data_IF_717222756627
#
_entry.id   IF_717222756627
#
_cell.length_a   1.000
_cell.length_b   1.000
_cell.length_c   1.000
_cell.angle_alpha   90.00
_cell.angle_beta   90.00
_cell.angle_gamma   90.00
#
_symmetry.space_group_name_H-M   'P 1'
#
loop_
_entity.id
_entity.type
_entity.pdbx_description
1 polymer ?
#
# COMPACT_ATOMS: atom_id res chain seq x y z
N UNK A 1 -42.28 -6.16 -20.22
CA UNK A 1 -42.80 -4.77 -19.50
C UNK A 1 -42.09 -4.67 -18.54
N UNK A 2 -41.50 -3.30 -18.23
CA UNK A 2 -41.05 -2.71 -16.76
C UNK A 2 -39.59 -3.01 -16.52
N UNK A 3 -38.42 -2.53 -17.09
CA UNK A 3 -37.59 -1.30 -16.19
C UNK A 3 -36.69 -2.17 -15.51
N UNK A 4 -35.62 -1.73 -16.29
CA UNK A 4 -33.95 -1.96 -15.02
C UNK A 4 -33.41 -0.66 -15.34
N UNK A 5 -33.33 0.44 -14.04
CA UNK A 5 -33.45 1.21 -13.90
C UNK A 5 -31.49 1.66 -14.37
N UNK A 6 -31.12 2.36 -15.23
CA UNK A 6 -30.05 3.03 -14.86
C UNK A 6 -29.76 3.99 -13.55
N UNK A 7 -28.32 3.48 -13.28
CA UNK A 7 -28.04 4.34 -11.77
C UNK A 7 -26.90 5.21 -12.61
N UNK A 8 -27.29 6.56 -12.67
CA UNK A 8 -26.42 7.61 -12.79
C UNK A 8 -25.60 8.00 -11.54
N UNK A 9 -24.38 7.32 -11.68
CA UNK A 9 -23.48 8.55 -10.31
C UNK A 9 -23.40 9.85 -10.67
N UNK A 10 -24.48 10.10 -9.75
CA UNK A 10 -24.11 12.22 -9.51
C UNK A 10 -23.50 12.54 -8.20
N UNK A 11 -22.21 13.21 -8.56
CA UNK A 11 -21.58 14.20 -7.68
C UNK A 11 -22.04 15.21 -6.97
N UNK A 12 -21.84 14.87 -5.29
CA UNK A 12 -21.73 15.90 -5.29
C UNK A 12 -21.05 16.39 -3.73
N UNK A 13 -19.87 17.45 -3.72
CA UNK A 13 -19.58 17.82 -3.17
C UNK A 13 -20.40 19.03 -2.35
N UNK A 14 -20.23 18.98 -0.89
CA UNK A 14 -20.77 20.04 -0.31
C UNK A 14 -20.01 19.86 1.20
N UNK A 15 -18.86 21.10 1.53
CA UNK A 15 -17.98 21.24 2.43
C UNK A 15 -19.05 22.78 2.98
N UNK A 16 -19.28 22.49 4.13
CA UNK A 16 -19.82 23.76 5.09
C UNK A 16 -18.65 23.60 6.49
N UNK A 17 -18.09 24.65 6.88
CA UNK A 17 -17.41 25.16 7.69
C UNK A 17 -18.66 26.23 8.52
N UNK A 18 -18.21 25.85 9.78
CA UNK A 18 -18.89 27.10 10.99
C UNK A 18 -17.64 27.25 12.58
N UNK A 19 -17.25 28.40 12.32
CA UNK A 19 -16.03 28.90 13.69
C UNK A 19 -16.90 29.48 14.68
N UNK A 20 -17.42 29.36 15.68
CA UNK A 20 -17.41 30.95 16.61
C UNK A 20 -16.63 30.56 17.93
N UNK A 21 -15.62 31.23 18.24
CA UNK A 21 -15.35 32.19 19.26
C UNK A 21 -15.45 32.16 20.91
N UNK A 22 -14.24 32.05 21.58
CA UNK A 22 -14.12 32.95 22.39
C UNK A 22 -15.08 33.42 23.85
N UNK A 23 -14.94 33.21 24.87
CA UNK A 23 -14.20 34.13 25.74
C UNK A 23 -14.41 34.09 27.50
N UNK A 24 -13.02 34.27 27.96
CA UNK A 24 -12.71 35.04 29.26
C UNK A 24 -13.23 34.56 30.66
N UNK A 25 -12.76 34.09 32.05
CA UNK A 25 -11.81 35.05 32.68
C UNK A 25 -10.80 34.81 33.57
N UNK A 26 -10.26 35.40 33.97
CA UNK A 26 -8.86 35.07 35.42
C UNK A 26 -9.09 34.53 36.64
N UNK A 27 -8.01 34.91 37.42
CA UNK A 27 -7.44 34.99 38.88
C UNK A 27 -6.68 33.61 39.23
N UNK A 28 -6.10 33.47 39.96
CA UNK A 28 -4.69 34.51 40.58
C UNK A 28 -3.81 33.78 41.55
N UNK A 29 -2.38 34.13 40.97
CA UNK A 29 -1.63 33.99 42.59
C UNK A 29 0.00 33.76 41.66
N UNK A 30 0.88 34.77 42.29
CA UNK A 30 2.60 34.42 42.20
C UNK A 30 2.51 33.86 43.40
N UNK A 31 3.55 33.31 43.49
CA UNK A 31 4.21 32.46 44.75
C UNK A 31 5.70 32.34 44.35
N UNK A 32 7.01 33.29 44.51
CA UNK A 32 8.08 33.13 44.16
C UNK A 32 8.65 31.91 44.91
N UNK A 33 9.43 31.51 44.18
CA UNK A 33 10.80 30.21 45.00
C UNK A 33 12.13 30.58 43.85
N UNK A 34 13.36 30.28 44.45
CA UNK A 34 14.31 31.09 44.06
C UNK A 34 15.07 30.27 42.59
N UNK A 35 15.20 30.80 41.78
CA UNK A 35 16.07 30.52 40.58
C UNK A 35 17.79 29.26 40.81
N UNK A 36 17.13 28.31 41.11
CA UNK A 36 17.99 26.62 40.35
C UNK A 36 18.53 26.92 39.18
N UNK A 37 19.16 27.80 38.50
CA UNK A 37 19.83 27.40 37.35
C UNK A 37 20.55 26.01 37.38
N UNK A 38 19.57 25.19 36.62
CA UNK A 38 19.93 23.82 36.71
C UNK A 38 20.35 23.89 34.99
N UNK A 39 21.55 23.75 34.75
CA UNK A 39 21.88 23.60 33.41
C UNK A 39 21.09 22.24 32.46
N UNK A 40 19.93 22.09 32.75
CA UNK A 40 19.06 21.20 31.88
C UNK A 40 18.93 21.07 30.46
N UNK A 41 19.46 22.32 29.74
CA UNK A 41 19.41 22.32 28.34
C UNK A 41 20.38 21.61 27.51
N UNK A 42 22.33 21.60 28.31
CA UNK A 42 22.74 20.38 27.83
C UNK A 42 22.84 18.98 27.49
N UNK A 43 22.38 18.45 28.82
CA UNK A 43 22.17 17.01 29.05
C UNK A 43 21.15 16.87 28.23
N UNK A 44 19.78 17.28 28.04
CA UNK A 44 18.96 16.69 26.87
C UNK A 44 19.31 17.01 25.49
N UNK A 45 20.47 17.95 24.81
CA UNK A 45 20.25 18.01 23.80
C UNK A 45 21.55 16.99 23.30
N UNK A 46 22.49 16.70 24.44
CA UNK A 46 23.59 15.17 24.23
C UNK A 46 22.63 14.16 24.44
N UNK A 47 21.57 14.12 24.74
CA UNK A 47 20.55 12.57 24.91
C UNK A 47 19.99 12.51 23.60
N UNK A 48 19.44 13.86 23.11
CA UNK A 48 18.54 13.66 21.53
C UNK A 48 19.80 13.41 20.51
N UNK A 49 20.71 14.14 20.83
CA UNK A 49 22.17 13.48 19.89
C UNK A 49 22.15 12.10 20.07
N UNK A 50 22.60 11.86 20.91
CA UNK A 50 22.89 10.06 21.23
C UNK A 50 22.27 9.53 20.52
N UNK A 51 20.72 9.60 21.21
CA UNK A 51 19.78 8.56 20.16
C UNK A 51 19.31 8.89 18.97
N UNK A 52 19.46 9.98 18.22
CA UNK A 52 19.71 10.74 16.36
C UNK A 52 21.03 9.61 16.40
N UNK A 53 22.13 9.49 16.72
CA UNK A 53 22.90 8.68 16.08
C UNK A 53 22.91 7.48 16.08
N UNK A 54 21.95 6.84 17.34
CA UNK A 54 22.21 5.61 17.10
C UNK A 54 20.97 5.16 16.08
N UNK A 55 19.93 5.64 15.80
CA UNK A 55 18.67 5.46 14.91
C UNK A 55 19.47 5.24 13.78
N UNK A 56 20.51 6.57 13.37
CA UNK A 56 20.97 6.69 12.18
C UNK A 56 21.57 5.65 11.86
N UNK A 57 22.28 4.52 12.51
CA UNK A 57 23.26 3.47 12.30
C UNK A 57 22.32 2.35 12.17
N UNK A 58 20.87 2.14 13.13
CA UNK A 58 20.03 1.17 12.57
C UNK A 58 19.53 1.22 11.15
N UNK A 59 19.09 2.53 10.82
CA UNK A 59 18.82 2.67 9.25
C UNK A 59 20.26 2.69 8.74
N UNK A 60 20.85 1.41 8.26
CA UNK A 60 22.30 1.08 7.37
C UNK A 60 21.52 -0.26 6.73
N UNK A 61 21.32 0.20 5.40
CA UNK A 61 20.77 -0.65 4.54
C UNK A 61 20.62 -0.59 2.95
N UNK A 62 20.50 -1.56 2.59
CA UNK A 62 19.57 -1.05 0.83
C UNK A 62 17.80 -0.52 1.47
N UNK A 63 17.72 0.64 0.74
CA UNK A 63 16.78 1.15 1.04
C UNK A 63 15.44 0.35 -0.56
N UNK A 64 15.63 -0.33 -0.92
CA UNK A 64 15.34 -0.49 -1.87
C UNK A 64 14.05 -1.72 -1.46
N UNK A 65 12.52 -1.65 -2.04
CA UNK A 65 11.81 -2.36 -1.73
C UNK A 65 12.21 -3.71 -2.98
N UNK A 66 12.34 -4.98 -2.23
CA UNK A 66 12.68 -5.87 -2.69
C UNK A 66 11.72 -6.27 -3.94
N UNK A 67 12.64 -6.57 -5.12
CA UNK A 67 11.51 -6.88 -6.62
C UNK A 67 12.30 -8.40 -6.93
N UNK A 68 12.08 -9.27 -7.74
CA UNK A 68 12.12 -10.37 -8.95
C UNK A 68 11.97 -9.80 -10.18
N UNK A 69 13.48 -10.12 -10.81
CA UNK A 69 13.69 -9.43 -12.27
C UNK A 69 12.38 -10.69 -13.45
N UNK A 70 11.48 -10.08 -13.95
CA UNK A 70 10.65 -10.99 -14.50
C UNK A 70 11.38 -11.31 -16.19
N UNK A 71 10.88 -11.57 -17.20
CA UNK A 71 10.48 -11.46 -18.52
C UNK A 71 9.59 -10.06 -19.30
N UNK A 72 10.30 -9.20 -20.14
CA UNK A 72 9.85 -8.46 -20.65
C UNK A 72 8.61 -8.64 -20.88
N UNK A 73 7.25 -7.71 -20.82
CA UNK A 73 6.33 -7.90 -20.90
C UNK A 73 5.69 -7.45 -22.36
N UNK A 74 6.66 -6.77 -22.98
CA UNK A 74 6.51 -6.46 -23.96
C UNK A 74 7.45 -7.22 -25.67
N UNK A 75 7.31 -7.27 -26.14
CA UNK A 75 7.91 -7.72 -27.79
C UNK A 75 8.84 -6.80 -28.29
N UNK A 76 9.58 -7.07 -29.42
CA UNK A 76 10.66 -6.03 -29.92
C UNK A 76 9.55 -4.57 -30.51
N UNK A 77 8.60 -4.68 -30.65
CA UNK A 77 7.72 -3.19 -31.08
C UNK A 77 6.98 -2.73 -30.17
N UNK A 78 7.40 -3.08 -29.04
CA UNK A 78 6.59 -2.30 -27.63
C UNK A 78 5.37 -2.84 -27.58
N UNK A 79 4.50 -3.91 -28.01
CA UNK A 79 3.26 -4.55 -27.93
C UNK A 79 3.35 -5.78 -26.83
N UNK A 80 2.29 -5.81 -25.87
CA UNK A 80 2.41 -7.42 -25.00
C UNK A 80 1.30 -8.00 -26.40
N UNK A 81 2.47 -9.15 -26.29
CA UNK A 81 2.39 -10.25 -27.06
C UNK A 81 1.15 -11.36 -27.51
N UNK A 82 0.16 -11.31 -25.83
CA UNK A 82 -0.89 -12.16 -25.56
C UNK A 82 -1.85 -11.11 -25.68
N UNK A 83 -2.70 -11.52 -26.39
CA UNK A 83 -3.92 -10.92 -26.59
C UNK A 83 -5.31 -11.74 -26.89
N UNK A 84 -6.28 -11.43 -26.00
CA UNK A 84 -7.54 -12.47 -25.95
C UNK A 84 -8.50 -11.61 -25.71
N UNK A 85 -10.15 -11.79 -26.23
CA UNK A 85 -10.95 -11.17 -25.75
C UNK A 85 -11.19 -11.81 -24.31
N UNK A 86 -12.15 -11.14 -23.66
CA UNK A 86 -12.54 -11.25 -22.36
C UNK A 86 -13.36 -12.67 -22.68
N UNK A 87 -13.62 -13.36 -23.24
CA UNK A 87 -14.61 -14.81 -23.32
C UNK A 87 -13.39 -15.27 -23.30
N UNK A 88 -12.40 -15.64 -24.70
CA UNK A 88 -11.26 -16.56 -24.66
C UNK A 88 -10.33 -16.59 -23.57
N UNK A 89 -9.96 -15.37 -22.63
CA UNK A 89 -9.34 -15.56 -21.53
C UNK A 89 -9.99 -16.05 -20.03
N UNK A 90 -11.48 -16.51 -20.62
CA UNK A 90 -11.91 -17.19 -19.25
C UNK A 90 -12.40 -18.62 -19.90
N UNK A 91 -12.61 -18.88 -21.37
CA UNK A 91 -13.15 -20.17 -21.84
C UNK A 91 -11.95 -21.14 -21.83
N UNK A 92 -10.25 -20.95 -22.21
CA UNK A 92 -8.70 -21.25 -22.40
C UNK A 92 -8.08 -21.27 -20.39
N UNK A 93 -8.66 -20.64 -19.71
CA UNK A 93 -7.44 -20.57 -18.47
C UNK A 93 -8.09 -20.63 -17.21
N UNK A 94 -9.47 -20.58 -17.48
CA UNK A 94 -9.91 -20.45 -16.11
C UNK A 94 -10.02 -22.30 -15.55
N UNK A 95 -9.62 -21.99 -14.45
CA UNK A 95 -8.85 -23.25 -13.53
C UNK A 95 -10.18 -23.47 -12.80
N UNK A 96 -10.39 -24.87 -12.32
CA UNK A 96 -11.59 -25.77 -11.42
C UNK A 96 -12.13 -24.78 -10.15
N UNK A 97 -11.62 -23.63 -9.52
CA UNK A 97 -12.18 -23.32 -8.68
C UNK A 97 -12.85 -21.43 -9.26
N UNK A 98 -12.69 -21.40 -10.88
CA UNK A 98 -13.04 -20.14 -11.49
C UNK A 98 -12.14 -19.21 -11.54
N UNK A 99 -10.62 -19.28 -11.62
CA UNK A 99 -9.50 -18.66 -11.27
C UNK A 99 -8.88 -18.80 -12.51
N UNK A 100 -8.04 -17.32 -13.21
CA UNK A 100 -7.15 -17.41 -14.30
C UNK A 100 -5.84 -16.96 -13.52
N UNK A 101 -4.93 -17.77 -13.84
CA UNK A 101 -3.46 -17.90 -13.01
C UNK A 101 -2.40 -17.82 -13.92
N UNK A 102 -1.41 -17.33 -13.91
CA UNK A 102 -0.22 -17.21 -14.65
C UNK A 102 0.87 -17.08 -13.57
N UNK A 103 1.82 -17.83 -13.46
CA UNK A 103 3.49 -18.10 -13.03
C UNK A 103 4.26 -16.75 -13.14
N UNK A 104 5.22 -16.11 -12.61
CA UNK A 104 6.06 -14.85 -13.07
C UNK A 104 6.55 -15.21 -14.91
N UNK A 105 7.06 -16.69 -14.53
CA UNK A 105 8.16 -17.43 -15.61
C UNK A 105 6.69 -17.58 -17.26
N UNK A 106 5.85 -17.62 -16.76
CA UNK A 106 4.45 -17.75 -18.03
C UNK A 106 3.87 -16.31 -18.38
N UNK A 107 4.77 -15.10 -18.27
CA UNK A 107 4.46 -14.28 -18.73
C UNK A 107 2.83 -13.40 -18.23
N UNK A 108 2.60 -13.20 -17.08
CA UNK A 108 1.35 -12.93 -16.87
C UNK A 108 0.53 -11.78 -17.32
N UNK A 109 1.20 -11.00 -17.85
CA UNK A 109 0.58 -9.63 -18.47
C UNK A 109 -0.32 -9.80 -19.52
N UNK A 110 -1.46 -9.71 -19.87
CA UNK A 110 -2.34 -9.67 -21.08
C UNK A 110 -2.87 -8.39 -21.43
N UNK A 111 -3.12 -8.37 -23.08
CA UNK A 111 -4.08 -7.70 -23.50
C UNK A 111 -5.49 -8.22 -23.69
N UNK A 112 -6.46 -7.67 -23.16
CA UNK A 112 -7.76 -7.99 -22.99
C UNK A 112 -9.11 -6.57 -23.51
N UNK A 113 -8.85 -7.60 -25.02
CA UNK A 113 -10.00 -7.36 -25.97
C UNK A 113 -11.75 -6.68 -24.95
N UNK A 114 -12.37 -5.99 -25.21
CA UNK A 114 -13.25 -5.30 -24.29
C UNK A 114 -14.66 -6.13 -24.66
N UNK A 115 -15.69 -6.94 -25.07
CA UNK A 115 -16.68 -7.89 -25.93
C UNK A 115 -17.24 -6.81 -25.90
N UNK A 116 -17.82 -5.43 -24.93
CA UNK A 116 -18.35 -4.54 -25.42
C UNK A 116 -17.84 -3.62 -26.88
N UNK A 117 -16.38 -3.13 -26.61
CA UNK A 117 -16.11 -2.32 -27.69
C UNK A 117 -14.48 -3.08 -28.00
N UNK A 118 -14.39 -3.25 -29.36
CA UNK A 118 -13.40 -3.82 -29.91
C UNK A 118 -11.88 -3.09 -29.46
N UNK A 119 -12.48 -1.77 -29.85
CA UNK A 119 -11.51 -0.72 -29.64
C UNK A 119 -10.80 -0.40 -27.89
N UNK A 120 -11.85 -1.20 -27.09
CA UNK A 120 -11.57 -1.26 -25.64
C UNK A 120 -10.49 -1.98 -25.34
N UNK A 121 -8.52 -1.76 -25.12
CA UNK A 121 -8.46 -2.93 -24.57
C UNK A 121 -7.27 -2.77 -23.42
N UNK A 122 -7.74 -3.78 -22.60
CA UNK A 122 -6.93 -3.33 -21.21
C UNK A 122 -6.14 -4.09 -21.38
N UNK A 123 -4.88 -3.41 -19.92
CA UNK A 123 -3.81 -4.32 -19.91
C UNK A 123 -3.90 -4.93 -18.48
N UNK A 124 -3.82 -6.27 -18.15
CA UNK A 124 -4.31 -6.99 -16.70
C UNK A 124 -3.24 -8.15 -16.66
N UNK A 125 -2.74 -7.99 -14.91
CA UNK A 125 -1.94 -8.59 -14.45
C UNK A 125 -2.94 -9.82 -13.81
N UNK A 126 -2.70 -11.00 -14.17
CA UNK A 126 -3.30 -12.17 -13.66
C UNK A 126 -2.34 -13.03 -12.39
N UNK A 127 -1.22 -12.63 -12.60
CA UNK A 127 0.18 -12.83 -11.35
C UNK A 127 -0.59 -13.43 -9.97
N UNK A 128 -0.06 -13.29 -8.98
CA UNK A 128 -0.50 -13.36 -7.30
C UNK A 128 0.28 -11.92 -6.80
N UNK A 129 0.87 -11.27 -7.71
CA UNK A 129 2.07 -10.07 -7.25
C UNK A 129 1.94 -8.59 -7.88
N UNK A 130 2.32 -7.45 -7.66
CA UNK A 130 2.06 -6.48 -8.48
C UNK A 130 3.50 -6.52 -9.53
N UNK A 131 2.89 -5.89 -10.21
CA UNK A 131 4.21 -5.94 -11.62
C UNK A 131 4.71 -4.92 -11.92
N UNK A 132 5.93 -3.90 -11.76
CA UNK A 132 6.11 -2.75 -12.81
C UNK A 132 6.58 -3.35 -14.38
N UNK A 133 5.72 -3.17 -14.81
CA UNK A 133 5.78 -3.37 -16.17
C UNK A 133 6.65 -2.93 -17.62
N UNK A 134 6.95 -1.83 -17.09
CA UNK A 134 8.31 -1.01 -17.66
C UNK A 134 9.57 -1.69 -16.97
N UNK A 135 9.73 -1.61 -15.56
CA UNK A 135 10.63 -2.51 -15.20
C UNK A 135 11.34 -3.86 -14.89
N UNK A 136 10.24 -4.71 -16.10
CA UNK A 136 9.90 -5.68 -16.01
C UNK A 136 10.31 -6.41 -14.77
N UNK A 137 10.13 -6.13 -13.47
CA UNK A 137 10.06 -6.37 -12.27
C UNK A 137 8.82 -6.51 -11.65
N UNK A 138 8.84 -7.67 -10.49
CA UNK A 138 7.84 -8.13 -9.69
C UNK A 138 8.09 -8.12 -8.12
N UNK A 139 6.72 -7.81 -7.71
CA UNK A 139 7.21 -7.23 -5.68
C UNK A 139 6.57 -8.68 -5.47
N UNK A 140 7.44 -9.57 -5.72
CA UNK A 140 7.78 -10.82 -4.98
C UNK A 140 7.70 -11.05 -3.64
N UNK A 141 7.80 -11.93 -2.36
CA UNK A 141 8.82 -12.12 -1.42
C UNK A 141 9.28 -13.56 -2.10
N UNK A 142 10.55 -14.04 -1.19
CA UNK A 142 11.17 -14.89 -1.18
C UNK A 142 10.10 -15.84 -0.66
N UNK A 143 9.91 -17.17 -1.11
CA UNK A 143 9.31 -18.54 -0.86
C UNK A 143 9.13 -19.06 0.44
N UNK A 144 10.20 -18.71 1.12
CA UNK A 144 10.53 -19.16 2.61
C UNK A 144 9.69 -17.92 3.53
N UNK A 145 9.27 -16.57 3.49
CA UNK A 145 8.60 -15.42 3.78
C UNK A 145 7.28 -15.74 3.67
N UNK A 146 6.52 -16.32 2.28
CA UNK A 146 5.33 -16.23 2.40
C UNK A 146 4.43 -17.14 3.44
N UNK A 147 4.41 -18.13 4.04
CA UNK A 147 3.86 -18.78 5.31
C UNK A 147 3.92 -17.27 6.19
N UNK A 148 5.02 -16.53 6.33
CA UNK A 148 4.94 -15.84 7.85
C UNK A 148 4.32 -14.64 7.11
N UNK A 149 4.25 -14.16 5.97
CA UNK A 149 3.23 -13.05 5.56
C UNK A 149 1.99 -13.18 5.79
N UNK A 150 1.83 -14.70 4.95
CA UNK A 150 -0.08 -15.15 5.38
C UNK A 150 0.07 -15.14 7.04
N UNK A 151 0.78 -15.69 7.81
CA UNK A 151 0.28 -15.33 9.21
C UNK A 151 -0.05 -14.36 10.04
N UNK A 152 0.99 -13.18 9.27
CA UNK A 152 1.06 -12.23 9.94
C UNK A 152 -0.56 -11.53 9.64
N UNK A 153 -1.19 -11.59 8.76
CA UNK A 153 -2.51 -11.26 8.31
C UNK A 153 -3.53 -11.91 8.99
N UNK A 154 -3.47 -13.23 8.86
CA UNK A 154 -4.67 -13.87 10.12
C UNK A 154 -4.18 -13.88 11.51
N UNK A 155 -3.50 -13.57 11.88
CA UNK A 155 -3.27 -13.44 13.32
C UNK A 155 -3.35 -11.96 13.91
N UNK A 156 -3.50 -11.22 13.07
CA UNK A 156 -4.28 -10.05 13.97
C UNK A 156 -5.21 -9.53 12.92
N UNK A 157 -6.40 -10.22 13.69
CA UNK A 157 -7.41 -9.93 12.83
C UNK A 157 -8.26 -8.75 13.65
N UNK A 158 -9.04 -7.99 12.44
CA UNK A 158 -9.71 -6.76 12.99
C UNK A 158 -11.03 -6.98 14.48
N UNK A 159 -11.44 -6.21 15.23
CA UNK A 159 -11.90 -6.01 16.12
C UNK A 159 -13.20 -6.91 16.09
N UNK A 160 -13.77 -6.67 14.69
CA UNK A 160 -14.95 -7.85 13.91
C UNK A 160 -14.69 -9.59 13.96
N UNK A 161 -13.14 -9.60 13.84
CA UNK A 161 -13.12 -11.34 13.80
C UNK A 161 -12.00 -11.97 14.86
N UNK A 162 -12.33 -11.19 15.76
CA UNK A 162 -11.37 -11.43 17.10
C UNK A 162 -12.14 -12.71 18.00
N UNK A 163 -11.16 -13.32 17.62
CA UNK A 163 -11.49 -14.69 18.31
C UNK A 163 -12.07 -16.09 17.38
N UNK A 164 -12.15 -15.66 15.74
CA UNK A 164 -12.37 -16.59 14.34
C UNK A 164 -11.12 -17.83 14.94
N UNK A 165 -11.64 -19.00 14.48
CA UNK A 165 -10.78 -20.19 14.32
C UNK A 165 -10.03 -19.83 13.26
N UNK A 166 -8.53 -20.18 12.98
CA UNK A 166 -7.67 -19.89 12.29
C UNK A 166 -7.95 -20.77 11.07
N UNK A 167 -8.77 -21.85 11.31
CA UNK A 167 -9.08 -22.96 10.29
C UNK A 167 -10.22 -22.63 9.77
N UNK A 168 -11.04 -21.35 10.11
CA UNK A 168 -12.02 -20.52 9.21
C UNK A 168 -11.40 -20.37 7.95
N UNK A 169 -10.34 -19.50 7.88
CA UNK A 169 -9.78 -18.89 6.95
C UNK A 169 -9.45 -19.48 5.63
N UNK A 170 -9.40 -19.51 4.48
CA UNK A 170 -9.17 -19.47 3.33
C UNK A 170 -7.88 -20.28 2.96
N UNK A 171 -6.80 -20.66 3.24
CA UNK A 171 -5.31 -21.11 2.73
C UNK A 171 -4.76 -20.59 1.89
N UNK A 172 -3.32 -19.93 1.86
CA UNK A 172 -2.88 -19.13 0.94
C UNK A 172 -2.81 -19.83 -0.51
N UNK A 173 -3.34 -20.91 -0.56
CA UNK A 173 -3.36 -21.97 -1.96
C UNK A 173 -4.64 -21.94 -2.51
N UNK A 174 -5.95 -21.27 -1.33
CA UNK A 174 -6.94 -20.93 -1.24
C UNK A 174 -7.52 -19.37 -1.45
N UNK A 175 -6.38 -18.57 -1.27
CA UNK A 175 -6.39 -17.09 -1.51
C UNK A 175 -6.77 -17.01 -2.72
N UNK A 176 -7.07 -15.93 -3.26
CA UNK A 176 -7.05 -15.06 -4.75
C UNK A 176 -5.47 -14.70 -4.93
N UNK A 177 -5.34 -14.27 -6.55
CA UNK A 177 -4.45 -13.65 -6.92
C UNK A 177 -4.08 -12.06 -6.19
N UNK A 178 -5.43 -11.73 -6.10
CA UNK A 178 -5.37 -10.07 -5.85
C UNK A 178 -5.09 -10.32 -3.85
N UNK A 179 -5.53 -10.99 -3.25
CA UNK A 179 -5.09 -11.33 -1.43
C UNK A 179 -4.00 -11.58 -1.62
N UNK A 180 -3.15 -11.96 -1.98
CA UNK A 180 -1.99 -12.98 -1.99
C UNK A 180 -0.89 -12.13 -2.48
N UNK A 181 -1.49 -11.24 -3.60
CA UNK A 181 -0.49 -9.76 -4.04
C UNK A 181 -0.55 -8.70 -2.94
N UNK A 182 -1.58 -8.80 -2.15
CA UNK A 182 -1.66 -7.40 -0.91
C UNK A 182 -0.63 -8.29 -0.07
N UNK A 183 -0.94 -9.54 0.27
CA UNK A 183 0.21 -10.16 1.72
C UNK A 183 1.34 -9.86 1.29
N UNK A 184 1.76 -9.77 -0.01
CA UNK A 184 3.28 -9.52 -0.52
C UNK A 184 3.72 -8.25 -0.46
N UNK A 185 3.00 -7.74 -1.06
CA UNK A 185 3.32 -5.71 -1.09
C UNK A 185 3.46 -5.53 0.22
N UNK A 186 2.45 -5.22 1.46
CA UNK A 186 2.44 -4.57 2.31
C UNK A 186 3.34 -5.46 3.71
N UNK A 187 3.65 -6.66 3.73
CA UNK A 187 5.34 -7.24 3.74
C UNK A 187 5.97 -6.39 3.83
N UNK A 188 6.27 -6.61 1.99
CA UNK A 188 7.69 -5.63 1.43
C UNK A 188 7.84 -4.35 1.98
N UNK A 189 6.63 -3.91 1.99
CA UNK A 189 6.50 -2.25 2.08
C UNK A 189 6.72 -1.45 3.30
N UNK A 190 6.87 -2.68 4.59
CA UNK A 190 6.99 -2.34 5.75
C UNK A 190 7.67 -1.87 6.41
N UNK A 191 9.47 -2.00 6.19
CA UNK A 191 10.49 -1.47 6.29
C UNK A 191 10.97 0.05 5.95
N UNK A 192 10.37 0.28 4.45
CA UNK A 192 10.47 1.40 4.08
C UNK A 192 9.46 2.36 5.00
N UNK A 193 8.24 1.93 5.33
CA UNK A 193 7.19 2.74 5.78
C UNK A 193 8.10 3.17 7.63
N UNK A 194 8.54 2.16 8.19
CA UNK A 194 8.78 2.39 9.18
C UNK A 194 10.23 3.47 9.21
N UNK A 195 10.98 2.80 8.62
CA UNK A 195 12.31 4.26 8.15
C UNK A 195 11.82 5.11 7.59
N UNK A 196 10.63 5.59 7.49
CA UNK A 196 10.09 7.32 6.90
C UNK A 196 9.13 7.82 7.93
N UNK A 197 8.79 6.59 8.93
CA UNK A 197 8.07 6.98 10.27
C UNK A 197 9.05 7.95 11.18
N UNK A 198 10.42 7.08 11.51
CA UNK A 198 11.29 6.67 12.02
C UNK A 198 11.93 8.48 11.64
N UNK A 199 11.91 8.80 10.43
CA UNK A 199 13.20 9.59 10.06
C UNK A 199 12.24 10.78 10.57
N UNK A 200 10.54 10.73 10.42
CA UNK A 200 9.90 11.90 10.76
C UNK A 200 9.51 12.16 12.08
N UNK A 201 9.36 10.92 12.95
CA UNK A 201 9.55 11.45 14.48
C UNK A 201 10.69 11.89 15.40
N UNK A 202 11.97 11.75 14.61
CA UNK A 202 13.46 11.81 15.14
C UNK A 202 13.59 13.25 14.07
N UNK A 203 12.82 13.75 13.40
CA UNK A 203 12.95 14.44 13.14
C UNK A 203 14.87 14.64 11.93
N UNK A 204 14.68 13.47 11.45
CA UNK A 204 15.91 12.95 10.42
C UNK A 204 15.79 13.56 9.17
N UNK A 205 15.05 14.66 8.66
CA UNK A 205 14.82 15.24 6.95
C UNK A 205 16.23 14.98 6.25
N UNK A 206 17.19 15.43 7.14
CA UNK A 206 18.49 15.26 6.51
C UNK A 206 18.97 13.90 6.06
N UNK A 207 18.39 12.90 6.19
CA UNK A 207 18.89 11.67 6.33
C UNK A 207 19.20 11.05 4.91
N UNK A 208 19.87 10.81 4.60
CA UNK A 208 20.77 10.11 3.09
C UNK A 208 19.57 9.26 2.39
N UNK A 209 19.19 8.48 3.49
CA UNK A 209 18.02 7.31 2.87
C UNK A 209 16.94 8.22 2.71
N UNK A 210 16.29 9.02 2.84
CA UNK A 210 14.95 9.26 2.66
C UNK A 210 14.74 9.99 1.21
N UNK A 211 15.16 10.38 0.14
CA UNK A 211 15.02 10.63 -0.77
C UNK A 211 15.13 8.97 -2.12
N UNK A 212 15.80 8.17 -1.07
CA UNK A 212 15.66 7.33 -1.67
C UNK A 212 14.41 6.21 -1.91
N UNK A 213 13.68 6.43 -0.52
CA UNK A 213 12.18 5.88 0.59
C UNK A 213 11.36 6.37 -0.23
N UNK A 214 11.29 8.36 -0.78
CA UNK A 214 10.30 8.16 -1.18
C UNK A 214 10.29 8.01 -2.86
N UNK A 215 11.58 7.77 -3.53
CA UNK A 215 11.23 7.38 -4.56
C UNK A 215 11.19 5.83 -5.06
N UNK A 216 11.30 4.93 -3.85
CA UNK A 216 10.30 3.75 -3.82
C UNK A 216 8.86 3.64 -4.21
N UNK A 217 8.29 4.53 -2.94
CA UNK A 217 6.86 5.08 -3.31
C UNK A 217 6.32 5.45 -4.28
N UNK A 218 7.25 6.34 -4.97
CA UNK A 218 6.79 7.51 -5.99
C UNK A 218 6.72 6.23 -7.48
N UNK A 219 7.84 5.16 -7.70
CA UNK A 219 7.83 4.28 -8.14
C UNK A 219 6.78 3.07 -7.86
N UNK A 220 6.71 2.75 -7.03
CA UNK A 220 5.49 1.75 -6.19
C UNK A 220 3.68 2.24 -6.62
N UNK A 221 3.70 3.59 -6.48
CA UNK A 221 2.24 4.08 -6.63
C UNK A 221 1.98 4.88 -7.99
N UNK A 222 3.14 4.63 -9.23
CA UNK A 222 2.72 4.80 -10.91
C UNK A 222 2.23 3.87 -10.98
N UNK A 223 0.70 4.32 -12.00
CA UNK A 223 0.17 3.36 -13.04
C UNK A 223 0.73 2.64 -13.71
N UNK A 224 1.95 2.09 -13.93
CA UNK A 224 2.36 1.34 -14.64
C UNK A 224 3.01 0.09 -13.87
N UNK A 225 2.66 -0.07 -12.32
CA UNK A 225 2.92 -0.94 -11.33
C UNK A 225 0.95 -1.55 -11.61
N UNK A 226 1.35 -2.74 -12.20
CA UNK A 226 -0.49 -3.26 -11.74
C UNK A 226 -0.57 -4.47 -10.85
N UNK A 227 -1.90 -4.08 -10.84
CA UNK A 227 -1.81 -4.85 -9.47
C UNK A 227 -2.89 -5.50 -9.68
N UNK A 228 -2.87 -7.28 -9.53
CA UNK A 228 -3.56 -8.56 -10.08
C UNK A 228 -5.15 -8.09 -10.20
N UNK A 229 -5.93 -8.35 -11.17
CA UNK A 229 -7.10 -8.07 -11.55
C UNK A 229 -8.34 -8.93 -10.79
N UNK A 230 -9.34 -8.47 -10.28
CA UNK A 230 -10.08 -8.63 -9.64
C UNK A 230 -11.19 -9.97 -10.04
N UNK A 231 -10.87 -11.30 -9.62
CA UNK A 231 -11.80 -12.30 -10.14
C UNK A 231 -13.10 -12.56 -9.58
N UNK A 232 -13.22 -11.89 -8.05
CA UNK A 232 -14.33 -12.55 -7.79
C UNK A 232 -15.02 -11.22 -7.44
N UNK A 233 -16.58 -11.67 -6.29
CA UNK A 233 -17.42 -10.05 -6.25
C UNK A 233 -16.17 -9.40 -5.14
N UNK A 234 -15.94 -10.03 -3.97
CA UNK A 234 -15.17 -9.64 -3.12
C UNK A 234 -13.65 -8.89 -3.43
N UNK A 235 -12.99 -9.15 -4.58
CA UNK A 235 -11.76 -9.07 -5.68
C UNK A 235 -11.70 -7.42 -6.17
N UNK A 236 -13.12 -7.55 -6.51
CA UNK A 236 -13.45 -6.11 -6.81
C UNK A 236 -13.29 -5.05 -6.01
N UNK A 237 -13.89 -4.82 -4.75
CA UNK A 237 -13.94 -3.90 -3.80
C UNK A 237 -12.28 -3.99 -3.19
N UNK A 238 -11.75 -4.84 -3.42
CA UNK A 238 -10.54 -5.40 -2.31
C UNK A 238 -9.12 -4.11 -3.59
N UNK A 239 -9.81 -4.71 -4.81
CA UNK A 239 -8.95 -3.81 -5.92
C UNK A 239 -9.19 -2.42 -5.75
N UNK A 240 -10.59 -2.10 -5.66
CA UNK A 240 -10.80 -0.18 -5.67
C UNK A 240 -9.97 0.06 -4.08
N UNK A 241 -9.84 -0.54 -2.72
CA UNK A 241 -8.98 -0.37 -1.79
C UNK A 241 -7.64 -0.33 -2.12
N UNK A 242 -7.07 -1.10 -2.79
CA UNK A 242 -5.48 -1.37 -3.27
C UNK A 242 -5.34 -0.29 -4.17
N UNK A 243 -5.94 -0.26 -5.41
CA UNK A 243 -6.09 1.21 -6.19
C UNK A 243 -5.61 2.61 -5.49
N UNK A 244 -6.51 2.49 -4.43
CA UNK A 244 -6.59 3.39 -3.76
C UNK A 244 -5.29 4.13 -2.79
N UNK A 245 -4.97 2.55 -2.33
CA UNK A 245 -3.71 2.76 -1.24
C UNK A 245 -2.33 2.98 -2.21
N UNK A 246 -2.56 2.58 -3.36
CA UNK A 246 -1.59 2.39 -4.25
C UNK A 246 -1.03 4.04 -5.13
N UNK A 247 -2.04 4.56 -5.13
CA UNK A 247 -2.43 6.49 -5.43
C UNK A 247 -1.33 6.91 -4.14
N UNK A 248 -1.75 6.77 -2.95
CA UNK A 248 -1.35 7.08 -1.84
C UNK A 248 0.08 7.18 -1.69
N UNK A 249 0.48 6.19 -1.89
CA UNK A 249 2.15 5.20 -2.18
C UNK A 249 2.68 6.58 -3.14
N UNK A 250 1.97 6.36 -4.51
CA UNK A 250 2.65 7.18 -5.27
C UNK A 250 2.59 8.74 -4.71
N UNK A 251 1.65 9.54 -3.93
CA UNK A 251 1.73 10.85 -3.71
C UNK A 251 2.62 10.73 -2.59
N UNK A 252 2.93 10.06 -1.49
CA UNK A 252 3.99 10.10 -0.43
C UNK A 252 5.29 10.50 -1.30
N UNK A 253 5.70 9.34 -2.37
CA UNK A 253 6.85 9.58 -3.01
C UNK A 253 7.12 10.66 -3.81
N UNK A 254 5.94 11.87 -4.26
CA UNK A 254 6.00 13.11 -4.55
C UNK A 254 6.30 14.42 -3.64
N UNK A 255 6.51 14.03 -2.33
CA UNK A 255 7.08 15.30 -1.09
C UNK A 255 8.70 15.57 -1.89
N UNK A 256 8.70 16.92 -2.48
CA UNK A 256 9.67 17.06 -3.31
C UNK A 256 10.65 17.94 -1.56
N UNK A 257 10.13 18.40 -0.68
CA UNK A 257 10.57 18.70 0.97
C UNK A 257 10.30 18.59 2.06
N UNK A 258 10.08 17.53 2.50
CA UNK A 258 9.82 17.27 3.84
C UNK A 258 9.88 18.07 4.98
N UNK A 259 11.14 18.59 4.26
CA UNK A 259 11.95 19.29 5.88
C UNK A 259 11.09 20.94 5.81
N UNK A 260 10.56 21.01 5.01
CA UNK A 260 10.28 22.48 4.61
C UNK A 260 8.38 22.34 4.94
N UNK A 261 7.84 21.12 5.09
CA UNK A 261 6.06 20.75 5.24
C UNK A 261 6.13 19.30 5.75
N UNK A 262 7.54 19.80 7.11
CA UNK A 262 7.04 18.71 7.80
C UNK A 262 5.98 18.16 8.55
N UNK A 263 4.72 19.00 8.76
CA UNK A 263 3.06 18.59 9.35
C UNK A 263 2.54 18.17 8.64
N UNK A 264 2.41 18.69 7.09
CA UNK A 264 1.96 18.04 6.48
C UNK A 264 2.46 16.58 5.90
N UNK A 265 3.85 16.23 5.62
CA UNK A 265 4.32 15.46 5.28
C UNK A 265 4.01 14.19 6.28
N UNK A 266 4.24 14.63 7.70
CA UNK A 266 4.15 13.65 8.51
C UNK A 266 2.69 12.84 8.72
N UNK A 267 1.64 14.20 8.87
CA UNK A 267 0.45 13.38 8.70
C UNK A 267 -0.47 12.88 7.55
N UNK A 268 0.30 13.30 6.31
CA UNK A 268 -0.15 12.00 5.23
C UNK A 268 0.60 11.10 5.18
N UNK A 269 2.02 10.82 5.73
CA UNK A 269 2.51 9.44 5.84
C UNK A 269 1.95 9.08 6.89
N UNK A 270 1.07 9.46 8.02
CA UNK A 270 0.22 8.74 8.88
C UNK A 270 -0.73 8.09 8.56
N UNK A 271 -1.38 9.01 7.76
CA UNK A 271 -2.37 8.39 6.40
C UNK A 271 -2.30 7.18 6.00
N UNK A 272 -0.82 7.16 5.23
CA UNK A 272 -0.53 6.10 4.30
C UNK A 272 -0.37 4.84 5.08
N UNK A 273 0.18 4.94 6.59
CA UNK A 273 0.23 3.62 7.03
C UNK A 273 -0.63 3.21 7.38
N UNK A 274 -1.96 3.94 8.11
CA UNK A 274 -3.29 3.74 8.25
C UNK A 274 -3.93 2.67 7.54
N UNK A 275 -4.27 3.26 5.81
CA UNK A 275 -4.96 2.89 5.28
C UNK A 275 -3.92 1.12 4.40
N UNK A 276 -2.60 1.58 4.87
CA UNK A 276 -2.06 0.16 5.10
C UNK A 276 -2.06 -0.45 5.62
N UNK A 277 -2.62 -0.29 6.59
CA UNK A 277 -3.05 -1.08 7.79
C UNK A 277 -4.70 -1.43 7.70
N UNK A 278 -5.11 -0.89 6.93
CA UNK A 278 -6.67 -1.17 6.55
C UNK A 278 -6.36 -2.45 5.74
N UNK A 279 -5.46 -1.99 4.95
CA UNK A 279 -5.30 -3.40 3.77
C UNK A 279 -5.68 -4.89 5.05
N UNK A 280 -4.89 -4.90 5.52
CA UNK A 280 -4.59 -5.89 6.47
C UNK A 280 -5.61 -6.37 7.00
N UNK A 281 -6.39 -5.64 7.78
CA UNK A 281 -7.86 -5.81 7.81
C UNK A 281 -8.91 -6.21 6.72
N UNK A 282 -8.96 -5.90 5.82
CA UNK A 282 -9.93 -6.27 4.51
C UNK A 282 -9.53 -7.39 3.94
N UNK A 283 -8.37 -7.53 3.94
CA UNK A 283 -7.57 -9.17 3.51
C UNK A 283 -8.43 -9.88 4.57
N UNK A 284 -7.80 -10.10 5.74
CA UNK A 284 -8.24 -11.06 6.60
C UNK A 284 -9.93 -10.83 6.89
N UNK A 285 -10.52 -10.23 6.53
CA UNK A 285 -12.29 -10.82 6.43
C UNK A 285 -12.22 -10.87 5.33
N UNK A 286 -11.81 -10.84 3.75
CA UNK A 286 -12.14 -11.75 2.58
C UNK A 286 -12.00 -13.63 3.17
N UNK A 287 -10.61 -13.18 3.43
CA UNK A 287 -10.00 -14.36 3.49
C UNK A 287 -10.90 -15.65 4.86
N UNK A 288 -11.89 -14.52 5.56
CA UNK A 288 -12.47 -15.41 6.29
C UNK A 288 -13.67 -15.60 6.19
N UNK A 289 -14.14 -15.32 4.69
CA UNK A 289 -15.60 -15.72 3.81
C UNK A 289 -14.99 -16.70 2.74
N UNK A 290 -16.47 -17.18 2.46
CA UNK A 290 -16.16 -18.12 1.74
C UNK A 290 -16.47 -18.46 0.22
#
# INVERSE_FOLDING_TARGET
>A
MKKIIMLAITCFLIACSEERQQEQTEETEERNTPAVTVDAKDDLAVEDQIKREDIQKEMKGEFRIPTVPIESPFNDEGNIPHVHTEFEIVDEFIDEDGRIYFQLDDNPIRSIISSYDENVIHITNYSDTMIDILAAEAYKLEEEVIEEAYQFFINNPPAQLLGTDLNEYRTWDEATNLERSIIQIVYLIAPTLNDLDSIAKHELYDHEALPTLLEEFKTLGSPNVLIPAPQSLLDIQLYDNMATVQMMWGQLGQFESPEDNREEFTKYLQSVREETTHLVGRVNYTLSEE
#
